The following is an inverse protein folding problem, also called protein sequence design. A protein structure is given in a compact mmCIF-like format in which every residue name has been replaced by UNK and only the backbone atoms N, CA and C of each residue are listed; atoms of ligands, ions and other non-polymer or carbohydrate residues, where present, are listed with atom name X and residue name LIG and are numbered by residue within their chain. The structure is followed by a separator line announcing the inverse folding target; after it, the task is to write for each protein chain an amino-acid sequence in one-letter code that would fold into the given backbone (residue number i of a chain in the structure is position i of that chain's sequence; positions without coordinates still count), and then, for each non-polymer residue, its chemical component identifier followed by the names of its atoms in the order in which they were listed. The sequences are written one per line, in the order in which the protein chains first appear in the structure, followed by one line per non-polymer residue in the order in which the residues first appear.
data_IF_675588955248
#
_entry.id   IF_675588955248
#
_cell.length_a   1.000
_cell.length_b   1.000
_cell.length_c   1.000
_cell.angle_alpha   90.00
_cell.angle_beta   90.00
_cell.angle_gamma   90.00
#
_symmetry.space_group_name_H-M   'P 1'
#
loop_
_entity.id
_entity.type
_entity.pdbx_description
1 polymer ?
#
# COMPACT_ATOMS: atom_id res chain seq x y z
N UNK A 1 -37.30 51.99 7.48
CA UNK A 1 -37.00 53.10 7.23
C UNK A 1 -36.26 54.02 7.71
N UNK A 2 -35.73 55.04 7.41
CA UNK A 2 -34.49 54.82 5.72
C UNK A 2 -33.49 55.54 6.08
N UNK A 3 -32.36 55.66 5.26
CA UNK A 3 -31.58 56.61 4.69
C UNK A 3 -30.77 56.94 5.36
N UNK A 4 -29.30 56.81 4.75
CA UNK A 4 -28.17 57.67 4.12
C UNK A 4 -27.54 57.09 3.54
N UNK A 5 -26.89 56.97 2.46
CA UNK A 5 -25.55 57.19 1.50
C UNK A 5 -24.46 58.70 2.10
N UNK A 6 -23.37 58.29 1.64
CA UNK A 6 -22.65 59.28 1.35
C UNK A 6 -21.18 58.70 1.21
N UNK A 7 -20.94 58.63 0.01
CA UNK A 7 -19.46 59.13 -0.31
C UNK A 7 -18.88 59.94 -1.27
N UNK A 8 -17.72 60.50 -1.50
CA UNK A 8 -16.73 60.10 -1.73
C UNK A 8 -15.68 61.21 -1.35
N UNK A 9 -14.02 60.95 -1.48
CA UNK A 9 -13.33 61.76 -2.07
C UNK A 9 -12.06 61.41 -2.04
N UNK A 10 -11.13 60.84 -3.45
CA UNK A 10 -9.72 61.21 -3.64
C UNK A 10 -8.91 62.79 -3.34
N UNK A 11 -8.00 63.26 -3.18
CA UNK A 11 -6.81 62.58 -4.08
C UNK A 11 -5.21 62.80 -3.54
N UNK A 12 -4.39 62.44 -4.82
CA UNK A 12 -3.42 62.74 -4.77
C UNK A 12 -2.35 63.20 -3.49
N UNK A 13 -0.99 62.98 -4.01
CA UNK A 13 0.25 63.19 -4.15
C UNK A 13 1.59 62.79 -4.10
N UNK A 14 2.46 62.14 -4.91
CA UNK A 14 3.65 61.98 -4.60
C UNK A 14 4.87 63.60 -4.55
N UNK A 15 6.07 63.43 -3.98
CA UNK A 15 7.21 62.60 -4.68
C UNK A 15 8.57 62.46 -3.60
N UNK A 16 9.30 61.84 -3.95
CA UNK A 16 10.85 61.99 -4.41
C UNK A 16 11.45 61.99 -3.25
N UNK A 17 12.71 60.81 -2.73
CA UNK A 17 13.81 61.35 -2.85
C UNK A 17 14.71 59.81 -1.99
N UNK A 18 15.80 59.30 -2.61
CA UNK A 18 17.07 58.65 -2.46
C UNK A 18 18.34 59.28 -1.95
N UNK A 19 19.00 58.88 -1.18
CA UNK A 19 19.88 57.97 -1.08
C UNK A 19 20.75 57.79 0.30
N UNK A 20 21.29 56.18 0.68
CA UNK A 20 22.28 55.94 1.66
C UNK A 20 22.40 54.53 1.59
N UNK A 21 23.48 54.32 0.41
CA UNK A 21 24.32 52.53 0.74
C UNK A 21 25.12 52.37 2.15
N UNK A 22 24.66 51.61 2.47
CA UNK A 22 26.10 51.16 3.00
C UNK A 22 26.29 49.63 3.11
N UNK A 23 27.70 49.21 3.01
CA UNK A 23 27.29 48.04 2.52
C UNK A 23 28.10 47.20 3.74
N UNK A 24 27.74 45.49 4.13
CA UNK A 24 28.13 44.50 5.57
C UNK A 24 28.34 43.53 4.42
N UNK A 25 29.31 43.03 4.23
CA UNK A 25 30.01 41.25 4.04
C UNK A 25 29.27 40.62 4.27
N UNK A 26 29.05 39.44 3.21
CA UNK A 26 28.77 38.43 3.48
C UNK A 26 29.43 36.86 4.17
N UNK A 27 29.32 36.57 4.79
CA UNK A 27 30.14 35.18 5.16
C UNK A 27 29.55 34.10 4.85
N UNK A 28 29.86 33.47 3.89
CA UNK A 28 29.64 32.06 2.67
C UNK A 28 30.42 30.86 3.93
N UNK A 29 29.37 30.58 3.94
CA UNK A 29 29.13 28.74 4.71
C UNK A 29 28.27 28.16 3.85
N UNK A 30 29.01 27.94 2.66
CA UNK A 30 28.65 26.95 1.70
C UNK A 30 28.92 25.12 2.67
N UNK A 31 27.63 24.77 3.28
CA UNK A 31 27.52 23.17 3.07
C UNK A 31 27.24 22.46 1.97
N UNK A 32 28.29 22.05 1.82
CA UNK A 32 28.03 20.73 0.77
C UNK A 32 26.56 19.76 1.74
N UNK A 33 26.06 19.79 0.74
CA UNK A 33 24.61 18.85 0.38
C UNK A 33 25.19 18.12 -1.10
N UNK A 34 25.75 16.78 -1.55
CA UNK A 34 26.12 16.53 -2.87
C UNK A 34 24.84 15.60 -2.76
N UNK A 35 23.95 15.35 -3.28
CA UNK A 35 23.11 15.07 -3.95
C UNK A 35 23.88 14.10 -5.16
N UNK A 36 23.57 12.96 -4.67
CA UNK A 36 23.97 11.96 -6.21
C UNK A 36 23.30 12.12 -7.78
N UNK A 37 23.69 12.85 -8.03
CA UNK A 37 23.44 13.05 -9.82
C UNK A 37 22.50 11.79 -10.72
N UNK A 38 21.99 11.22 -10.48
CA UNK A 38 20.94 10.30 -11.55
C UNK A 38 21.30 10.86 -12.99
N UNK A 39 22.61 10.14 -13.97
CA UNK A 39 22.76 10.22 -15.25
C UNK A 39 21.82 9.88 -15.73
N UNK A 40 21.80 10.81 -17.19
CA UNK A 40 21.29 10.78 -18.19
C UNK A 40 20.79 9.81 -18.66
N UNK A 41 19.33 9.23 -19.07
CA UNK A 41 18.98 8.57 -19.50
C UNK A 41 19.79 7.55 -21.24
N UNK A 42 20.91 7.14 -20.91
CA UNK A 42 21.32 6.30 -22.06
C UNK A 42 20.30 5.33 -22.68
N UNK A 43 19.82 5.15 -23.79
CA UNK A 43 18.68 4.62 -24.57
C UNK A 43 19.62 2.75 -24.06
N UNK A 44 19.34 2.39 -22.93
CA UNK A 44 19.33 0.93 -22.85
C UNK A 44 17.84 0.08 -23.31
N UNK A 45 17.83 -0.80 -24.17
CA UNK A 45 16.73 -1.31 -24.73
C UNK A 45 16.11 -1.94 -23.07
N UNK A 46 14.91 -1.41 -23.34
CA UNK A 46 14.15 -2.41 -21.89
C UNK A 46 14.53 -3.90 -21.86
N UNK A 47 15.36 -4.59 -21.21
CA UNK A 47 15.73 -6.07 -20.85
C UNK A 47 14.18 -6.04 -20.49
N UNK A 48 13.63 -7.42 -21.77
CA UNK A 48 12.47 -7.92 -21.24
C UNK A 48 13.28 -9.11 -19.92
N UNK A 49 12.45 -9.05 -19.01
CA UNK A 49 12.47 -9.86 -17.64
C UNK A 49 12.31 -10.91 -18.54
N UNK A 50 13.37 -12.05 -18.21
CA UNK A 50 13.29 -13.51 -18.62
C UNK A 50 12.45 -14.20 -18.74
N UNK A 51 11.34 -15.02 -19.29
CA UNK A 51 10.36 -15.54 -19.23
C UNK A 51 10.36 -16.62 -17.44
N UNK A 52 9.34 -16.68 -17.04
CA UNK A 52 9.57 -16.96 -15.95
C UNK A 52 9.73 -18.29 -15.92
N UNK A 53 11.11 -19.63 -15.54
CA UNK A 53 10.87 -20.51 -15.90
C UNK A 53 9.91 -21.61 -15.51
N UNK A 54 9.26 -22.19 -16.69
CA UNK A 54 8.27 -23.21 -16.27
C UNK A 54 8.29 -24.31 -15.15
N UNK A 55 9.35 -24.09 -14.80
CA UNK A 55 9.57 -25.06 -13.96
C UNK A 55 9.03 -24.72 -12.90
N UNK A 56 8.61 -25.90 -11.68
CA UNK A 56 8.21 -25.93 -10.53
C UNK A 56 9.73 -25.41 -9.30
N UNK A 57 8.62 -24.86 -8.45
CA UNK A 57 9.32 -24.62 -7.17
C UNK A 57 10.43 -25.79 -6.65
N UNK A 58 11.33 -25.42 -6.21
CA UNK A 58 12.08 -26.26 -5.58
C UNK A 58 11.53 -26.51 -4.32
N UNK A 59 11.64 -27.74 -3.25
CA UNK A 59 11.60 -27.75 -2.01
C UNK A 59 12.71 -26.93 -1.20
N UNK A 60 13.69 -26.72 -1.21
CA UNK A 60 14.53 -26.08 -0.67
C UNK A 60 14.29 -24.56 -0.95
N UNK A 61 13.75 -23.91 -1.84
CA UNK A 61 13.73 -22.39 -2.52
C UNK A 61 12.19 -22.15 -1.41
N UNK A 62 11.41 -23.75 -1.44
CA UNK A 62 10.09 -23.31 -0.82
C UNK A 62 10.73 -23.19 1.24
N UNK A 63 11.24 -23.58 1.34
CA UNK A 63 11.72 -23.65 3.00
C UNK A 63 12.40 -22.58 2.88
N UNK A 64 13.33 -21.93 2.12
CA UNK A 64 14.30 -20.68 2.25
C UNK A 64 12.91 -19.40 2.45
N UNK A 65 12.19 -19.59 1.65
CA UNK A 65 11.24 -18.82 1.57
C UNK A 65 9.94 -18.47 3.32
N UNK A 66 10.20 -19.56 3.45
CA UNK A 66 9.36 -19.82 4.82
C UNK A 66 9.97 -19.01 5.61
N UNK A 67 11.02 -19.64 6.37
CA UNK A 67 12.04 -19.29 7.11
C UNK A 67 12.29 -17.98 7.49
N UNK A 68 12.48 -17.32 5.69
CA UNK A 68 12.95 -16.02 5.84
C UNK A 68 11.15 -14.71 5.77
N UNK A 69 10.27 -15.10 5.38
CA UNK A 69 9.22 -14.75 5.81
C UNK A 69 8.74 -14.79 7.10
N UNK A 70 8.91 -16.04 8.25
CA UNK A 70 8.73 -16.44 9.58
C UNK A 70 9.16 -15.14 10.09
N UNK A 71 10.97 -15.46 9.90
CA UNK A 71 11.77 -14.01 10.83
C UNK A 71 11.18 -12.31 10.41
N UNK A 72 10.79 -12.50 9.12
CA UNK A 72 9.93 -10.87 8.86
C UNK A 72 8.49 -10.80 10.09
N UNK A 73 7.74 -11.88 9.56
CA UNK A 73 6.65 -12.05 10.89
C UNK A 73 7.15 -11.29 12.22
N UNK A 74 8.23 -12.06 12.83
CA UNK A 74 8.65 -11.91 13.97
C UNK A 74 9.28 -10.87 14.10
N UNK A 75 9.79 -10.07 13.43
CA UNK A 75 10.27 -8.64 13.77
C UNK A 75 9.30 -7.89 13.25
N UNK A 76 8.47 -8.13 13.09
CA UNK A 76 7.35 -6.88 13.12
C UNK A 76 6.73 -7.36 14.22
N UNK A 77 6.29 -8.53 14.77
CA UNK A 77 5.67 -8.68 15.97
C UNK A 77 6.20 -8.17 17.82
N UNK A 78 7.31 -7.88 17.21
CA UNK A 78 7.98 -7.60 19.02
C UNK A 78 7.69 -5.95 18.42
N UNK A 79 7.20 -5.23 17.08
CA UNK A 79 6.66 -3.82 17.64
C UNK A 79 5.16 -3.84 17.66
N UNK A 80 4.68 -4.58 16.52
CA UNK A 80 2.98 -4.49 16.03
C UNK A 80 2.29 -5.57 17.53
N UNK A 81 2.66 -6.18 18.96
CA UNK A 81 2.33 -6.56 19.64
C UNK A 81 0.97 -7.37 19.56
N UNK A 82 0.60 -8.11 19.90
CA UNK A 82 -0.59 -8.83 19.84
C UNK A 82 -1.24 -9.32 18.83
N UNK A 83 -0.46 -8.88 17.24
CA UNK A 83 -1.47 -8.92 15.76
C UNK A 83 -0.35 -9.66 14.97
N UNK A 84 0.00 -10.83 15.43
CA UNK A 84 0.85 -11.66 14.54
C UNK A 84 0.25 -12.00 12.95
N UNK A 85 -1.17 -12.09 13.58
CA UNK A 85 -2.20 -12.32 11.75
C UNK A 85 -1.51 -10.99 11.15
N UNK A 86 -1.87 -9.85 10.82
CA UNK A 86 -1.34 -8.88 10.69
C UNK A 86 -0.78 -8.74 10.07
N UNK A 87 0.21 -8.82 10.48
CA UNK A 87 2.06 -8.84 10.04
C UNK A 87 1.83 -10.26 9.03
N UNK A 88 1.74 -11.21 9.61
CA UNK A 88 1.83 -12.23 8.49
C UNK A 88 0.99 -11.96 7.46
N UNK A 89 -0.23 -11.51 7.17
CA UNK A 89 -1.36 -11.16 6.02
C UNK A 89 -0.06 -10.10 5.09
N UNK A 90 0.59 -8.88 6.01
CA UNK A 90 1.35 -7.91 5.16
C UNK A 90 2.29 -8.72 4.73
N UNK A 91 3.26 -9.55 4.84
CA UNK A 91 3.76 -10.42 4.08
C UNK A 91 3.41 -11.40 3.07
N UNK A 92 2.12 -11.88 3.60
CA UNK A 92 1.41 -12.99 2.49
C UNK A 92 1.43 -12.04 1.47
N UNK A 93 0.99 -10.92 1.50
CA UNK A 93 0.59 -9.77 0.44
C UNK A 93 1.41 -9.74 -0.36
N UNK A 94 2.98 -9.63 0.37
CA UNK A 94 4.32 -8.93 -0.39
C UNK A 94 4.49 -9.90 -1.38
N UNK A 95 4.48 -11.29 -0.81
CA UNK A 95 5.08 -12.59 -1.80
C UNK A 95 4.36 -12.94 -2.63
N UNK A 96 2.31 -12.48 -2.86
CA UNK A 96 1.67 -12.54 -3.93
C UNK A 96 2.19 -11.67 -4.90
N UNK A 97 2.80 -10.45 -4.63
CA UNK A 97 2.84 -9.39 -5.43
C UNK A 97 1.65 -8.57 -5.32
N UNK A 98 1.10 -8.54 -4.38
CA UNK A 98 -0.11 -7.53 -4.07
C UNK A 98 0.06 -6.05 -3.21
N UNK A 99 -1.39 -5.31 -2.91
CA UNK A 99 -1.18 -4.19 -2.19
C UNK A 99 -2.46 -4.44 -1.10
N UNK A 100 -1.97 -4.02 -0.55
CA UNK A 100 -3.11 -4.61 0.92
C UNK A 100 -3.62 -3.20 1.64
N UNK A 101 -5.16 -2.93 1.56
CA UNK A 101 -5.96 -2.57 2.28
C UNK A 101 -6.29 -2.30 3.79
N UNK A 102 -5.90 -1.60 4.58
CA UNK A 102 -6.00 -1.64 6.16
C UNK A 102 -7.00 -0.27 6.52
N UNK A 103 -8.39 -1.18 6.49
CA UNK A 103 -9.52 -0.23 7.25
C UNK A 103 -10.22 -0.15 8.23
N UNK A 104 -9.65 0.42 9.06
CA UNK A 104 -9.78 0.51 10.70
C UNK A 104 -9.50 1.86 11.12
N UNK A 105 -10.30 2.12 12.18
CA UNK A 105 -10.50 3.77 12.95
C UNK A 105 -8.67 4.24 13.17
N UNK A 106 -8.82 5.35 13.00
CA UNK A 106 -7.79 6.52 13.33
C UNK A 106 -6.90 5.79 14.77
N UNK A 107 -5.36 5.70 15.06
CA UNK A 107 -4.56 5.80 16.29
C UNK A 107 -4.14 4.11 16.69
N UNK A 108 -4.66 3.00 15.52
CA UNK A 108 -4.48 1.59 15.83
C UNK A 108 -3.12 0.89 15.29
N UNK A 109 -2.42 2.19 15.06
CA UNK A 109 -0.80 1.24 14.55
C UNK A 109 -0.35 1.15 12.94
N UNK A 110 -1.54 1.52 12.12
CA UNK A 110 -1.29 1.38 10.73
C UNK A 110 0.12 1.54 9.95
N UNK A 111 0.39 2.74 10.32
CA UNK A 111 1.79 3.78 9.69
C UNK A 111 2.87 2.59 10.35
N UNK A 112 2.72 2.16 11.65
CA UNK A 112 3.35 1.77 12.53
C UNK A 112 3.65 0.02 11.35
N UNK A 113 2.81 -0.57 11.11
CA UNK A 113 3.21 -2.01 10.88
C UNK A 113 3.70 -1.76 9.34
N UNK A 114 3.19 -0.93 8.38
CA UNK A 114 4.44 -0.55 7.12
C UNK A 114 5.65 0.46 7.88
N UNK A 115 5.95 0.95 8.56
CA UNK A 115 7.22 1.17 9.03
C UNK A 115 8.11 -0.03 9.10
N UNK A 116 7.56 -0.98 9.83
CA UNK A 116 7.99 -2.06 10.32
C UNK A 116 8.20 -2.71 9.48
N UNK A 117 7.49 -3.40 8.20
CA UNK A 117 7.32 -4.54 7.19
C UNK A 117 8.77 -3.71 6.13
N UNK A 118 8.44 -2.59 6.08
CA UNK A 118 10.00 -1.80 4.97
C UNK A 118 11.37 -2.11 5.92
N UNK A 119 11.37 -2.10 7.21
CA UNK A 119 12.73 -2.03 7.76
C UNK A 119 13.10 -3.37 7.80
N UNK A 120 12.04 -4.26 8.32
CA UNK A 120 12.38 -5.62 8.00
C UNK A 120 12.67 -6.02 6.87
N UNK A 121 11.98 -5.85 6.06
CA UNK A 121 12.36 -5.63 4.61
C UNK A 121 13.87 -5.16 4.35
N UNK A 122 14.60 -4.45 4.90
CA UNK A 122 15.40 -3.90 4.37
C UNK A 122 15.31 -2.51 3.08
N UNK A 123 14.07 -2.19 3.08
CA UNK A 123 13.86 -1.77 2.07
C UNK A 123 13.45 -0.45 2.44
N UNK A 124 13.40 0.58 1.46
CA UNK A 124 13.42 1.79 1.45
C UNK A 124 11.57 1.91 1.44
N UNK A 125 11.38 3.17 2.25
CA UNK A 125 10.20 3.35 2.46
C UNK A 125 9.54 5.25 2.13
N UNK A 126 8.18 5.17 1.70
CA UNK A 126 7.53 6.45 1.55
C UNK A 126 5.96 6.64 2.40
N UNK A 127 6.09 7.54 3.12
CA UNK A 127 4.49 8.00 3.34
C UNK A 127 4.04 9.07 2.68
N UNK A 128 3.15 9.18 1.79
CA UNK A 128 1.85 9.95 1.73
C UNK A 128 0.80 10.01 1.73
N UNK A 129 0.44 11.14 2.62
CA UNK A 129 -1.25 11.51 2.90
C UNK A 129 -1.80 11.73 2.47
N UNK A 130 -2.76 11.38 2.32
CA UNK A 130 -4.44 11.31 1.14
C UNK A 130 -5.31 12.77 1.95
N UNK A 131 -5.07 13.55 1.12
CA UNK A 131 -5.63 14.83 0.85
C UNK A 131 -6.70 15.58 0.05
N UNK A 132 -7.74 16.13 0.34
CA UNK A 132 -8.26 17.12 -1.18
C UNK A 132 -7.59 17.66 -1.83
N UNK A 133 -6.61 18.50 -1.19
CA UNK A 133 -5.50 19.32 -2.14
C UNK A 133 -4.62 18.64 -2.36
N UNK A 134 -3.80 17.12 -2.49
CA UNK A 134 -3.23 16.17 -3.32
C UNK A 134 -2.98 16.21 -4.55
N UNK A 135 -2.35 16.11 -5.43
CA UNK A 135 -2.43 16.26 -6.74
C UNK A 135 -2.11 14.91 -7.33
N UNK A 136 -2.52 14.09 -8.60
CA UNK A 136 -1.72 13.35 -9.38
C UNK A 136 -0.41 12.77 -9.75
N UNK A 137 0.25 14.60 -9.41
CA UNK A 137 1.51 14.56 -10.09
C UNK A 137 2.56 14.29 -8.61
N UNK A 138 1.93 14.48 -7.41
CA UNK A 138 2.95 14.45 -6.54
C UNK A 138 2.95 13.08 -5.80
N UNK A 139 2.22 12.21 -6.34
CA UNK A 139 1.83 10.30 -6.30
C UNK A 139 3.14 9.95 -7.58
N UNK A 140 2.93 10.39 -8.50
CA UNK A 140 3.29 10.07 -9.65
C UNK A 140 4.64 10.48 -9.99
N UNK A 141 4.80 11.68 -9.99
CA UNK A 141 5.57 12.43 -10.18
C UNK A 141 5.16 13.66 -11.19
N UNK A 142 6.16 14.56 -11.73
CA UNK A 142 5.75 15.50 -12.44
C UNK A 142 7.13 16.03 -13.09
N UNK A 143 6.56 16.45 -14.91
CA UNK A 143 8.54 17.08 -15.41
C UNK A 143 7.88 18.46 -14.58
N UNK A 144 9.45 19.13 -14.33
CA UNK A 144 9.37 20.34 -13.69
C UNK A 144 10.41 20.92 -14.73
N UNK A 145 10.34 22.06 -15.10
CA UNK A 145 11.34 22.97 -16.05
C UNK A 145 12.40 23.79 -14.77
N UNK A 146 13.76 23.12 -15.20
CA UNK A 146 14.71 23.54 -14.50
C UNK A 146 15.62 24.69 -15.34
N UNK A 147 15.14 25.99 -14.53
CA UNK A 147 15.49 27.52 -15.29
C UNK A 147 17.31 27.28 -15.12
N UNK A 148 18.17 26.56 -15.00
CA UNK A 148 19.45 26.44 -14.65
C UNK A 148 20.35 25.79 -16.04
N UNK A 149 19.19 24.21 -16.18
CA UNK A 149 19.51 23.90 -17.11
C UNK A 149 19.04 24.40 -18.75
N UNK A 150 17.54 25.02 -18.78
CA UNK A 150 16.52 25.05 -20.06
C UNK A 150 16.02 24.18 -20.12
N UNK A 151 16.07 23.04 -19.00
CA UNK A 151 15.35 21.86 -19.42
C UNK A 151 14.09 21.47 -18.51
N UNK A 152 13.59 20.34 -19.44
CA UNK A 152 12.46 19.72 -18.33
C UNK A 152 13.37 18.49 -17.94
N UNK A 153 12.86 18.47 -16.52
CA UNK A 153 13.59 17.62 -15.61
C UNK A 153 12.04 16.54 -15.19
N UNK A 154 11.92 14.99 -15.06
CA UNK A 154 11.80 14.53 -14.02
C UNK A 154 11.25 14.57 -13.01
N UNK A 155 10.73 14.67 -11.66
CA UNK A 155 10.62 14.91 -10.55
C UNK A 155 9.99 13.35 -10.09
N UNK A 156 10.83 12.23 -9.41
CA UNK A 156 9.62 11.38 -9.29
C UNK A 156 8.69 11.35 -8.18
N UNK A 157 7.74 10.99 -7.71
CA UNK A 157 6.57 11.01 -7.34
C UNK A 157 6.72 10.09 -5.90
N UNK A 158 5.63 9.63 -5.42
CA UNK A 158 5.73 9.29 -3.39
C UNK A 158 5.74 7.66 -4.05
N UNK A 159 5.30 7.22 -5.50
CA UNK A 159 5.40 5.91 -5.73
C UNK A 159 6.73 5.22 -6.05
N UNK A 160 7.43 5.95 -5.81
CA UNK A 160 9.21 5.57 -6.66
C UNK A 160 9.97 5.05 -5.41
N UNK A 161 9.12 4.17 -4.48
CA UNK A 161 9.50 3.58 -3.29
C UNK A 161 9.54 2.27 -3.48
N UNK A 162 9.39 1.04 -2.48
CA UNK A 162 9.44 -0.31 -2.51
C UNK A 162 8.13 -0.29 -1.44
N UNK A 163 8.34 0.52 -0.69
CA UNK A 163 6.84 0.48 0.20
C UNK A 163 6.23 1.33 0.32
N UNK A 164 5.50 1.98 -0.25
CA UNK A 164 4.40 2.94 -0.16
C UNK A 164 3.03 2.70 1.07
N UNK A 165 3.29 3.36 2.20
CA UNK A 165 2.30 4.04 2.80
C UNK A 165 1.38 4.82 2.14
N UNK A 166 0.26 4.92 1.72
CA UNK A 166 -1.06 5.80 1.09
C UNK A 166 -1.88 5.90 2.34
N UNK A 167 -1.98 7.01 3.20
CA UNK A 167 -2.58 7.08 4.04
C UNK A 167 -3.87 7.82 4.53
N UNK A 168 -5.06 7.26 4.49
CA UNK A 168 -6.48 7.96 4.16
C UNK A 168 -6.77 8.08 2.73
N UNK A 169 -6.68 7.29 1.87
CA UNK A 169 -6.70 7.21 0.58
C UNK A 169 -8.11 7.48 0.08
N UNK A 170 -9.04 7.59 0.70
CA UNK A 170 -10.46 7.86 0.77
C UNK A 170 -10.61 9.26 1.14
N UNK A 171 -9.50 10.28 0.92
CA UNK A 171 -9.73 11.87 1.36
C UNK A 171 -9.49 12.12 0.07
N UNK A 172 -8.54 11.85 -0.89
CA UNK A 172 -8.29 12.47 -1.96
C UNK A 172 -8.80 12.31 -3.08
N UNK A 173 -9.09 13.18 -4.41
CA UNK A 173 -9.71 13.74 -5.09
C UNK A 173 -9.45 12.03 -6.01
N UNK A 174 -10.94 11.92 -6.82
CA UNK A 174 -10.67 10.57 -7.76
C UNK A 174 -9.57 10.63 -8.88
N UNK A 175 -9.42 11.72 -9.07
CA UNK A 175 -8.43 11.96 -10.25
C UNK A 175 -6.89 11.58 -9.41
N UNK A 176 -6.27 11.71 -7.87
CA UNK A 176 -5.60 11.30 -7.30
C UNK A 176 -5.06 9.78 -6.94
N UNK A 177 -6.29 9.33 -6.33
CA UNK A 177 -6.85 7.87 -6.39
C UNK A 177 -6.37 7.63 -7.18
N UNK A 178 -7.11 7.68 -8.74
CA UNK A 178 -6.91 6.54 -9.93
C UNK A 178 -5.06 6.80 -10.41
N UNK A 179 -4.42 7.64 -10.35
CA UNK A 179 -3.40 8.10 -10.27
C UNK A 179 -2.27 6.70 -9.37
N UNK A 180 -2.61 6.77 -8.20
CA UNK A 180 -1.85 5.50 -7.34
C UNK A 180 -2.31 3.93 -7.79
N UNK A 181 -3.64 3.78 -8.05
CA UNK A 181 -4.21 2.73 -8.46
C UNK A 181 -3.85 2.51 -9.99
N UNK A 182 -3.65 2.99 -10.75
CA UNK A 182 -2.94 2.88 -11.92
C UNK A 182 -1.42 2.17 -11.62
N UNK A 183 -0.59 3.32 -10.53
CA UNK A 183 0.52 2.69 -10.68
C UNK A 183 0.78 1.65 -9.96
N UNK A 184 -0.05 0.73 -9.28
CA UNK A 184 -0.34 -0.36 -8.67
C UNK A 184 -0.27 -1.22 -9.33
N UNK A 185 -1.38 -1.17 -10.44
CA UNK A 185 -1.45 -2.37 -11.66
C UNK A 185 -0.47 -2.30 -12.69
N UNK A 186 -0.14 -1.05 -13.13
CA UNK A 186 1.04 -0.96 -14.16
C UNK A 186 2.22 -1.66 -14.11
N UNK A 187 3.00 -1.40 -12.62
CA UNK A 187 3.83 -1.36 -11.99
C UNK A 187 5.00 -0.09 -12.68
N UNK A 188 4.61 0.72 -12.92
CA UNK A 188 5.47 2.12 -13.79
C UNK A 188 4.14 2.91 -14.17
N UNK A 189 4.93 4.17 -14.68
CA UNK A 189 4.18 5.78 -14.41
C UNK A 189 4.98 6.11 -15.60
N UNK A 190 3.42 6.83 -16.60
CA UNK A 190 3.80 7.23 -17.87
C UNK A 190 3.75 8.99 -17.43
N UNK A 191 5.06 9.94 -17.54
CA UNK A 191 4.74 11.20 -17.55
C UNK A 191 4.82 11.86 -18.94
N UNK A 192 4.54 12.50 -19.49
CA UNK A 192 5.16 13.32 -20.93
C UNK A 192 5.38 12.41 -22.08
N UNK A 193 5.12 10.97 -21.72
CA UNK A 193 5.10 10.21 -23.28
C UNK A 193 6.40 9.48 -22.86
N UNK A 194 7.05 9.44 -21.38
CA UNK A 194 8.05 8.73 -21.12
C UNK A 194 7.30 8.11 -20.00
N UNK A 195 7.66 6.20 -20.31
CA UNK A 195 7.55 5.67 -19.30
C UNK A 195 8.69 5.27 -18.25
N UNK A 196 8.55 5.45 -16.99
CA UNK A 196 9.29 4.96 -15.82
C UNK A 196 8.56 3.90 -14.79
N UNK A 197 9.34 2.91 -15.01
CA UNK A 197 9.60 1.72 -14.01
C UNK A 197 9.28 1.69 -12.57
N UNK A 198 8.52 1.53 -11.62
CA UNK A 198 8.55 1.14 -10.17
C UNK A 198 9.61 0.29 -10.11
N UNK A 199 10.02 0.35 -8.87
CA UNK A 199 10.90 -0.59 -8.00
C UNK A 199 10.72 -1.85 -8.15
N UNK A 200 11.54 -2.93 -7.67
CA UNK A 200 11.06 -4.15 -7.19
C UNK A 200 11.59 -4.74 -5.90
N UNK A 201 11.15 -4.88 -4.96
CA UNK A 201 9.73 -5.43 -4.75
C UNK A 201 8.76 -3.71 -4.65
N UNK A 202 7.25 -3.64 -5.15
CA UNK A 202 6.77 -2.12 -4.93
C UNK A 202 5.41 -2.70 -4.15
N UNK A 203 4.87 -2.27 -3.06
CA UNK A 203 4.04 -2.79 -2.33
C UNK A 203 3.22 -1.65 -1.71
N UNK A 204 2.03 -1.15 -2.11
CA UNK A 204 1.12 0.22 -1.63
C UNK A 204 0.79 -0.56 -0.74
N UNK A 205 0.80 -0.39 0.99
CA UNK A 205 -0.27 -0.21 2.18
C UNK A 205 -1.34 1.04 2.17
N UNK A 206 -2.27 0.66 1.95
CA UNK A 206 -3.69 1.87 2.20
C UNK A 206 -4.04 2.03 3.21
N UNK A 207 -4.37 2.87 3.47
CA UNK A 207 -5.55 3.09 4.80
C UNK A 207 -6.71 3.54 4.51
N UNK A 208 -7.90 3.37 4.91
CA UNK A 208 -8.52 3.74 5.00
C UNK A 208 -9.41 3.73 6.21
N UNK A 209 -10.24 5.05 6.86
CA UNK A 209 -11.17 5.12 7.43
C UNK A 209 -12.74 5.15 7.16
N UNK A 210 -13.49 3.75 7.89
CA UNK A 210 -14.54 3.68 7.34
C UNK A 210 -15.84 4.65 7.81
N UNK A 211 -15.33 5.17 9.09
CA UNK A 211 -16.16 6.22 9.62
C UNK A 211 -16.07 7.96 9.42
N UNK A 212 -15.31 7.90 8.70
CA UNK A 212 -15.01 9.30 8.63
C UNK A 212 -15.89 9.77 7.24
N UNK A 213 -17.43 10.35 7.44
CA UNK A 213 -18.33 10.29 6.33
C UNK A 213 -17.96 11.86 5.77
N UNK A 214 -17.72 12.93 6.07
CA UNK A 214 -17.66 14.59 5.84
C UNK A 214 -16.25 14.32 4.77
N UNK A 215 -16.24 14.86 3.83
CA UNK A 215 -14.86 15.40 3.03
C UNK A 215 -14.68 13.96 2.70
N UNK A 216 -15.34 12.92 2.42
CA UNK A 216 -14.25 11.51 2.23
C UNK A 216 -15.19 10.95 0.31
N UNK A 217 -14.14 10.47 -0.34
CA UNK A 217 -14.92 9.71 -1.63
C UNK A 217 -14.69 8.09 -1.23
N UNK A 218 -15.73 7.98 -1.30
CA UNK A 218 -15.89 5.76 -1.16
C UNK A 218 -14.78 5.83 -2.31
N UNK A 219 -13.64 4.50 -1.64
CA UNK A 219 -13.16 4.32 -3.42
C UNK A 219 -13.76 3.22 -4.05
N UNK A 220 -14.62 3.42 -5.17
CA UNK A 220 -14.90 2.41 -5.66
C UNK A 220 -14.98 1.38 -6.05
N UNK A 221 -15.70 0.00 -6.09
CA UNK A 221 -15.58 -1.50 -6.45
C UNK A 221 -14.62 -1.53 -6.94
N UNK A 222 -14.31 -1.33 -8.62
CA UNK A 222 -13.25 -1.35 -9.63
C UNK A 222 -12.19 -0.89 -8.57
N UNK A 223 -11.91 -0.15 -7.99
CA UNK A 223 -10.45 0.31 -7.30
C UNK A 223 -10.38 -0.56 -6.10
N UNK A 224 -11.18 -0.91 -5.45
CA UNK A 224 -10.77 -2.23 -3.96
C UNK A 224 -10.60 -3.09 -4.65
N UNK A 225 -11.39 -3.53 -5.93
CA UNK A 225 -10.43 -4.88 -6.98
C UNK A 225 -9.16 -4.95 -6.77
N UNK A 226 -8.24 -3.73 -6.68
CA UNK A 226 -7.09 -3.92 -7.24
C UNK A 226 -6.04 -4.66 -5.97
N UNK A 227 -6.70 -3.98 -4.83
CA UNK A 227 -6.33 -4.15 -3.27
C UNK A 227 -5.80 -6.24 -3.14
N UNK A 228 -5.18 -6.95 -3.18
CA UNK A 228 -5.03 -8.28 -2.99
C UNK A 228 -5.81 -8.69 -1.84
N UNK A 229 -5.63 -8.55 -0.59
CA UNK A 229 -5.97 -8.65 0.73
C UNK A 229 -6.48 -7.08 1.70
N UNK A 230 -7.68 -7.21 2.20
CA UNK A 230 -7.80 -6.34 3.10
C UNK A 230 -7.88 -7.17 4.37
N UNK A 231 -7.30 -5.97 5.41
CA UNK A 231 -7.39 -6.66 7.08
C UNK A 231 -7.90 -5.57 7.84
N UNK A 232 -8.03 -5.56 9.42
CA UNK A 232 -8.17 -4.57 10.52
C UNK A 232 -6.77 -5.09 10.95
N UNK A 233 -6.75 -3.82 12.03
CA UNK A 233 -5.88 -3.85 12.76
C UNK A 233 -6.45 -4.03 14.22
N UNK A 234 -7.54 -3.45 14.59
CA UNK A 234 -8.54 -3.42 15.57
C UNK A 234 -7.20 -2.76 17.01
N UNK A 235 -8.49 -2.74 17.92
CA UNK A 235 -7.60 -1.90 19.43
C UNK A 235 -6.66 -3.12 19.74
N UNK A 236 -5.47 -2.49 20.02
CA UNK A 236 -4.31 -3.53 21.28
C UNK A 236 -4.83 -3.88 21.76
N UNK A 237 -4.38 -4.93 22.74
CA UNK A 237 -4.56 -5.91 23.94
C UNK A 237 -4.28 -5.08 25.03
N UNK A 238 -4.89 -5.03 25.98
CA UNK A 238 -4.83 -4.45 26.95
C UNK A 238 -3.36 -4.16 27.18
N UNK A 239 -2.47 -5.04 27.47
CA UNK A 239 -1.11 -4.97 27.79
C UNK A 239 -0.24 -4.37 26.85
N UNK A 240 -0.57 -4.63 25.41
CA UNK A 240 0.22 -3.80 24.99
C UNK A 240 -0.07 -2.23 24.70
N UNK A 241 -1.20 -1.90 25.18
CA UNK A 241 -1.59 -0.81 24.71
C UNK A 241 -0.82 0.30 26.32
N UNK A 242 -0.74 -0.34 27.46
CA UNK A 242 -0.37 -0.27 28.58
C UNK A 242 1.10 0.32 28.23
N UNK A 243 1.90 -1.01 27.59
CA UNK A 243 3.39 -0.43 27.42
C UNK A 243 2.99 0.39 26.65
N UNK A 244 2.42 0.92 25.11
CA UNK A 244 2.57 1.93 24.33
C UNK A 244 2.34 3.13 24.86
N UNK A 245 1.32 3.20 26.00
CA UNK A 245 1.08 4.38 27.20
C UNK A 245 2.47 4.50 27.61
N UNK A 246 3.09 4.09 28.33
CA UNK A 246 4.60 3.79 28.89
C UNK A 246 5.59 4.18 27.96
N UNK A 247 5.53 3.52 26.73
CA UNK A 247 6.44 4.34 25.82
C UNK A 247 6.56 6.05 25.07
N UNK A 248 5.26 6.19 24.81
CA UNK A 248 4.99 7.35 24.41
C UNK A 248 5.02 8.57 25.75
N UNK A 249 4.80 8.23 26.83
CA UNK A 249 4.47 9.13 27.88
C UNK A 249 5.86 9.35 28.91
N UNK A 250 6.72 8.41 28.56
CA UNK A 250 7.75 7.95 29.98
C UNK A 250 8.53 9.52 29.06
N UNK A 251 9.80 9.49 30.24
CA UNK A 251 10.73 10.61 30.36
C UNK A 251 11.56 10.13 28.62
N UNK A 252 11.12 11.35 27.74
CA UNK A 252 12.28 11.50 26.99
C UNK A 252 13.76 11.62 27.14
N UNK A 253 14.64 9.75 27.19
CA UNK A 253 15.85 10.19 27.25
C UNK A 253 16.69 10.67 26.13
N UNK A 254 18.00 11.45 26.01
CA UNK A 254 18.65 12.35 25.03
C UNK A 254 18.99 10.43 24.15
N UNK A 255 18.56 10.66 22.89
CA UNK A 255 19.25 9.34 22.15
C UNK A 255 18.18 8.10 21.98
N UNK A 256 16.95 8.11 22.73
CA UNK A 256 15.39 7.49 22.44
C UNK A 256 15.04 7.62 20.54
N UNK A 257 15.86 6.46 19.93
CA UNK A 257 15.21 6.27 18.85
C UNK A 257 13.73 5.87 19.10
N UNK A 258 13.14 6.59 17.70
CA UNK A 258 11.64 5.58 17.27
C UNK A 258 11.86 4.15 17.75
N UNK A 259 10.52 3.27 17.93
CA UNK A 259 10.41 2.01 18.34
C UNK A 259 10.77 1.30 16.49
N UNK A 260 10.45 1.64 15.78
CA UNK A 260 10.70 1.26 14.44
C UNK A 260 12.56 1.28 14.10
N UNK A 261 13.02 2.12 15.07
CA UNK A 261 14.64 2.18 14.81
C UNK A 261 15.05 0.59 15.50
N UNK A 262 14.56 -0.24 16.32
CA UNK A 262 14.83 -1.16 16.81
C UNK A 262 14.72 -2.46 15.80
N UNK A 263 13.42 -2.88 14.84
CA UNK A 263 13.27 -3.33 13.79
C UNK A 263 14.71 -3.54 12.73
N UNK A 264 14.96 -5.38 12.92
CA UNK A 264 16.25 -5.05 11.65
C UNK A 264 15.74 -5.65 10.85
N UNK A 265 16.35 -5.42 9.48
CA UNK A 265 16.38 -6.64 8.00
C UNK A 265 16.32 -7.43 8.78
N UNK A 266 15.43 -8.58 8.22
CA UNK A 266 15.62 -9.75 7.98
C UNK A 266 15.78 -10.88 6.59
N UNK A 267 15.61 -9.86 5.57
CA UNK A 267 15.54 -10.36 4.37
C UNK A 267 16.62 -8.84 3.30
N UNK A 268 16.57 -8.61 2.46
CA UNK A 268 16.85 -7.59 1.07
C UNK A 268 15.89 -7.38 0.29
N UNK A 269 15.27 -6.48 -0.24
CA UNK A 269 14.43 -6.29 -1.42
C UNK A 269 14.70 -7.00 -2.35
N UNK A 270 15.79 -7.27 -2.74
CA UNK A 270 16.14 -8.44 -4.24
C UNK A 270 15.55 -9.69 -3.89
N UNK A 271 16.54 -10.42 -2.55
CA UNK A 271 15.83 -11.37 -2.00
C UNK A 271 14.53 -11.78 -2.14
N UNK A 272 13.60 -10.45 -2.07
CA UNK A 272 11.98 -10.24 -1.83
C UNK A 272 11.75 -10.12 -3.01
N UNK A 273 11.85 -9.75 -3.55
CA UNK A 273 11.74 -9.66 -5.22
C UNK A 273 12.12 -11.14 -6.22
N UNK A 274 13.05 -12.04 -5.89
CA UNK A 274 13.31 -13.10 -6.16
C UNK A 274 11.82 -14.14 -5.61
N UNK A 275 11.48 -14.39 -4.34
CA UNK A 275 10.85 -14.88 -3.69
C UNK A 275 9.24 -14.75 -4.26
N UNK A 276 9.08 -13.60 -4.69
CA UNK A 276 7.56 -12.94 -5.59
C UNK A 276 8.10 -13.84 -6.57
N UNK A 277 8.38 -13.48 -7.13
CA UNK A 277 9.08 -14.54 -8.51
C UNK A 277 8.53 -16.07 -8.20
N UNK A 278 9.61 -16.77 -7.01
CA UNK A 278 9.39 -17.81 -7.06
C UNK A 278 8.11 -18.59 -6.76
N UNK A 279 7.32 -17.62 -5.67
CA UNK A 279 6.08 -17.92 -5.43
C UNK A 279 4.87 -17.92 -6.94
N UNK A 280 5.19 -17.25 -7.97
CA UNK A 280 4.60 -17.52 -9.02
C UNK A 280 4.69 -19.45 -9.73
N UNK A 281 5.41 -20.06 -9.22
CA UNK A 281 5.66 -21.23 -9.82
C UNK A 281 5.37 -22.15 -9.17
N UNK A 282 4.73 -21.90 -7.79
CA UNK A 282 3.88 -22.89 -6.96
C UNK A 282 2.96 -23.52 -7.58
N UNK A 283 2.71 -24.80 -7.40
CA UNK A 283 1.70 -25.53 -7.80
C UNK A 283 0.41 -25.26 -7.93
N UNK A 284 -0.61 -24.91 -8.53
CA UNK A 284 -2.23 -25.33 -8.34
C UNK A 284 -2.95 -26.32 -9.28
N UNK A 285 -3.14 -27.21 -9.33
CA UNK A 285 -3.74 -28.64 -9.86
C UNK A 285 -5.01 -27.92 -10.24
N UNK A 286 -5.64 -28.81 -11.35
CA UNK A 286 -6.53 -28.07 -11.87
C UNK A 286 -7.85 -28.62 -11.01
N UNK A 287 -7.82 -29.58 -10.43
CA UNK A 287 -8.84 -29.46 -9.82
C UNK A 287 -9.65 -28.33 -8.79
N UNK A 288 -8.27 -27.60 -8.15
CA UNK A 288 -7.91 -26.86 -6.97
C UNK A 288 -8.74 -25.43 -7.81
N UNK A 289 -8.34 -25.32 -9.23
CA UNK A 289 -8.46 -23.85 -9.84
C UNK A 289 -10.48 -23.82 -9.96
N UNK A 290 -10.73 -25.08 -10.75
CA UNK A 290 -11.95 -25.89 -10.41
C UNK A 290 -12.72 -25.20 -9.55
N UNK A 291 -12.49 -25.58 -8.43
CA UNK A 291 -12.65 -25.21 -6.67
C UNK A 291 -12.43 -23.55 -6.89
N UNK A 292 -11.68 -22.86 -6.88
CA UNK A 292 -11.73 -21.36 -7.06
C UNK A 292 -12.90 -20.84 -7.74
N UNK A 293 -13.06 -21.05 -8.88
CA UNK A 293 -14.41 -21.10 -9.68
C UNK A 293 -15.42 -21.62 -8.85
N UNK A 294 -15.43 -22.52 -8.67
CA UNK A 294 -17.02 -22.68 -8.00
C UNK A 294 -17.52 -22.14 -6.78
N UNK A 295 -16.46 -21.51 -5.81
CA UNK A 295 -16.72 -20.45 -4.87
C UNK A 295 -16.82 -19.57 -5.52
N UNK A 296 -16.19 -18.68 -6.21
CA UNK A 296 -16.99 -17.81 -7.09
C UNK A 296 -18.10 -17.06 -7.53
N UNK A 297 -18.57 -18.49 -8.15
CA UNK A 297 -19.63 -18.73 -9.08
C UNK A 297 -20.77 -18.50 -7.66
N UNK A 298 -20.59 -19.73 -6.66
CA UNK A 298 -21.73 -19.60 -5.90
C UNK A 298 -21.67 -18.09 -4.84
N UNK A 299 -20.45 -17.05 -4.58
CA UNK A 299 -21.05 -16.01 -4.59
C UNK A 299 -21.65 -14.93 -5.69
N UNK A 300 -21.29 -15.02 -6.88
CA UNK A 300 -22.65 -14.61 -7.99
C UNK A 300 -23.52 -14.78 -8.39
N UNK A 301 -24.29 -15.91 -7.95
CA UNK A 301 -25.43 -16.74 -7.65
C UNK A 301 -25.99 -16.73 -5.94
N UNK A 302 -25.42 -16.20 -5.37
CA UNK A 302 -25.93 -15.90 -4.12
C UNK A 302 -27.20 -15.04 -4.08
N UNK A 303 -27.95 -15.08 -3.44
CA UNK A 303 -29.79 -14.41 -3.33
C UNK A 303 -28.93 -13.03 -2.46
N UNK A 304 -28.27 -13.30 -1.70
CA UNK A 304 -28.09 -12.01 -1.04
C UNK A 304 -26.82 -11.21 -1.53
N UNK A 305 -26.30 -11.48 -2.70
CA UNK A 305 -24.97 -10.48 -3.34
C UNK A 305 -26.02 -10.00 -4.19
N UNK A 306 -25.42 -8.39 -4.96
CA UNK A 306 -25.55 -8.07 -5.40
C UNK A 306 -24.13 -7.82 -6.41
N UNK A 307 -23.21 -7.86 -5.80
CA UNK A 307 -21.72 -8.12 -6.52
C UNK A 307 -21.08 -8.86 -5.86
N UNK A 308 -20.82 -10.32 -6.74
CA UNK A 308 -20.15 -11.32 -6.28
C UNK A 308 -18.15 -11.28 -6.58
N UNK A 309 -17.13 -12.43 -6.22
CA UNK A 309 -16.19 -12.50 -6.62
C UNK A 309 -15.93 -12.32 -7.69
N UNK A 310 -15.03 -11.16 -8.56
CA UNK A 310 -14.69 -10.93 -9.96
C UNK A 310 -13.65 -12.17 -10.25
N UNK A 311 -13.52 -11.87 -11.61
CA UNK A 311 -12.29 -13.06 -12.27
C UNK A 311 -11.09 -12.63 -11.71
N UNK A 312 -10.60 -11.32 -11.30
CA UNK A 312 -9.71 -10.68 -10.53
C UNK A 312 -9.59 -11.31 -9.27
N UNK A 313 -10.86 -11.33 -8.66
CA UNK A 313 -10.72 -11.68 -7.05
C UNK A 313 -10.13 -13.23 -6.93
N UNK A 314 -10.64 -14.13 -8.26
CA UNK A 314 -10.51 -15.51 -8.18
C UNK A 314 -8.48 -15.43 -8.23
N UNK A 315 -8.45 -14.67 -9.27
CA UNK A 315 -6.56 -14.42 -9.29
C UNK A 315 -5.92 -14.28 -8.15
N UNK A 316 -6.49 -13.24 -7.44
CA UNK A 316 -5.93 -12.88 -6.24
C UNK A 316 -6.20 -13.75 -5.06
N UNK A 317 -6.77 -14.82 -5.04
CA UNK A 317 -6.96 -15.62 -4.41
C UNK A 317 -6.40 -17.25 -4.74
N UNK A 318 -5.89 -17.00 -5.66
CA UNK A 318 -5.29 -18.29 -6.02
C UNK A 318 -3.22 -17.97 -5.83
N UNK A 319 -3.27 -16.32 -6.28
CA UNK A 319 -2.00 -15.55 -5.79
C UNK A 319 -1.61 -15.79 -3.94
N UNK A 320 -2.31 -15.30 -3.34
CA UNK A 320 -2.49 -15.98 -2.17
C UNK A 320 -2.87 -16.82 -1.16
N UNK A 321 -3.32 -18.26 -1.95
CA UNK A 321 -2.95 -19.17 -1.61
C UNK A 321 -1.55 -19.61 -2.15
N UNK A 322 -0.93 -19.60 -2.99
CA UNK A 322 0.29 -19.97 -3.29
C UNK A 322 1.17 -19.06 -2.44
N UNK A 323 0.72 -18.01 -1.87
CA UNK A 323 2.46 -17.18 -0.90
C UNK A 323 1.67 -17.97 0.27
N UNK A 324 0.46 -18.36 0.66
CA UNK A 324 0.30 -19.34 1.97
C UNK A 324 0.60 -20.88 2.17
N UNK A 325 0.99 -21.52 1.19
CA UNK A 325 1.34 -22.82 0.69
C UNK A 325 2.82 -22.72 1.18
N UNK A 326 3.61 -21.26 0.51
CA UNK A 326 4.88 -21.46 0.37
C UNK A 326 5.67 -20.53 1.70
N UNK A 327 4.71 -20.34 2.32
CA UNK A 327 5.55 -19.48 3.72
C UNK A 327 4.83 -20.54 5.10
N UNK A 328 4.31 -21.54 4.63
CA UNK A 328 4.02 -23.16 5.15
C UNK A 328 5.46 -24.20 4.50
N UNK A 329 6.33 -23.57 3.51
CA UNK A 329 7.60 -24.15 3.06
C UNK A 329 6.73 -25.46 2.09
N UNK A 330 5.62 -25.26 1.26
CA UNK A 330 5.16 -26.14 1.04
C UNK A 330 5.50 -25.70 -1.20
N UNK A 331 5.61 -26.29 -1.62
CA UNK A 331 5.32 -25.83 -3.57
C UNK A 331 3.92 -27.00 -4.09
N UNK A 332 2.96 -26.59 -3.60
CA UNK A 332 2.02 -26.69 -4.30
C UNK A 332 0.96 -26.63 -2.93
N UNK A 333 -0.01 -26.40 -3.68
CA UNK A 333 -1.74 -25.23 -2.81
C UNK A 333 -2.53 -26.54 -2.47
N UNK A 334 -2.99 -26.22 -1.06
CA UNK A 334 -4.37 -27.14 -1.33
C UNK A 334 -5.04 -26.51 -0.45
N UNK A 335 -6.47 -27.60 -0.87
CA UNK A 335 -7.62 -26.53 -0.67
C UNK A 335 -8.16 -25.41 1.04
N UNK A 336 -7.16 -26.31 2.01
CA UNK A 336 -7.06 -25.36 2.89
C UNK A 336 -6.46 -23.82 2.94
N UNK A 337 -5.75 -23.94 1.68
CA UNK A 337 -5.00 -22.32 1.62
C UNK A 337 -6.04 -21.74 1.03
N UNK A 338 -6.77 -22.27 0.13
CA UNK A 338 -7.66 -21.36 -0.38
C UNK A 338 -8.95 -20.96 0.47
N UNK A 339 -9.22 -22.04 1.18
CA UNK A 339 -10.05 -21.13 2.57
C UNK A 339 -9.51 -20.70 3.73
N UNK A 340 -8.12 -20.31 4.02
CA UNK A 340 -7.53 -19.88 5.12
C UNK A 340 -7.83 -18.09 4.47
N UNK A 341 -7.60 -18.24 2.77
CA UNK A 341 -7.39 -16.91 2.02
C UNK A 341 -8.50 -16.01 1.48
N UNK A 342 -10.08 -16.95 1.68
CA UNK A 342 -11.30 -16.36 0.87
C UNK A 342 -11.93 -15.06 1.88
N UNK A 343 -11.10 -14.86 2.84
CA UNK A 343 -11.90 -13.85 3.73
C UNK A 343 -10.92 -12.77 3.87
N UNK A 344 -9.75 -12.49 4.27
CA UNK A 344 -8.74 -11.32 3.45
C UNK A 344 -8.33 -11.15 1.97
N UNK A 345 -9.30 -12.09 0.91
CA UNK A 345 -9.01 -11.96 -0.29
C UNK A 345 -10.18 -11.19 -0.45
N UNK A 346 -11.79 -12.10 -0.20
CA UNK A 346 -13.15 -11.77 -0.92
C UNK A 346 -13.95 -10.68 0.02
N UNK A 347 -13.47 -10.57 1.28
CA UNK A 347 -14.22 -10.04 2.00
C UNK A 347 -14.89 -8.69 1.49
N UNK A 348 -14.08 -7.71 1.21
CA UNK A 348 -13.52 -5.94 0.93
C UNK A 348 -14.10 -6.22 -0.78
N UNK A 349 -14.84 -7.23 -1.33
CA UNK A 349 -15.40 -7.15 -2.84
C UNK A 349 -16.91 -7.33 -3.01
N UNK A 350 -17.15 -8.22 -1.95
CA UNK A 350 -18.72 -8.90 -1.71
C UNK A 350 -19.67 -7.73 -1.72
N UNK A 351 -20.57 -7.46 -2.22
CA UNK A 351 -21.41 -6.49 -1.82
C UNK A 351 -22.67 -7.47 -1.90
N UNK A 352 -23.42 -6.99 -0.43
CA UNK A 352 -24.67 -7.61 -0.04
C UNK A 352 -26.04 -6.58 -0.72
N UNK A 353 -27.05 -7.01 -1.01
CA UNK A 353 -28.11 -6.96 -0.91
C UNK A 353 -29.05 -5.94 -0.06
N UNK A 354 -29.39 -4.58 -0.17
CA UNK A 354 -29.56 -3.61 1.15
C UNK A 354 -30.80 -4.50 2.28
N UNK A 355 -31.45 -5.74 1.58
CA UNK A 355 -32.17 -6.32 2.62
C UNK A 355 -31.25 -7.81 3.48
N UNK A 356 -30.55 -7.54 2.49
CA UNK A 356 -29.27 -8.78 3.72
C UNK A 356 -28.67 -8.19 4.76
N UNK A 357 -28.49 -6.64 4.34
CA UNK A 357 -27.48 -5.72 5.69
C UNK A 357 -28.44 -5.23 6.57
N UNK A 358 -29.80 -4.99 6.15
CA UNK A 358 -30.73 -4.89 6.89
C UNK A 358 -31.07 -5.76 8.56
N UNK A 359 -30.54 -7.29 7.78
CA UNK A 359 -31.12 -8.03 8.43
C UNK A 359 -29.88 -8.43 9.71
N UNK A 360 -28.59 -7.60 9.17
CA UNK A 360 -27.62 -7.69 10.02
C UNK A 360 -26.46 -9.09 9.56
N UNK A 361 -26.76 -9.22 7.89
CA UNK A 361 -26.18 -10.41 7.53
C UNK A 361 -24.43 -9.96 7.08
N UNK A 362 -23.32 -10.11 7.11
CA UNK A 362 -22.11 -9.72 6.98
C UNK A 362 -21.59 -10.59 5.70
N UNK A 363 -20.39 -9.92 4.93
CA UNK A 363 -20.34 -10.89 4.06
C UNK A 363 -18.97 -11.91 4.38
N UNK A 364 -18.48 -11.49 5.98
CA UNK A 364 -18.02 -12.79 6.46
C UNK A 364 -18.60 -14.30 6.47
N UNK A 365 -20.12 -13.73 7.08
CA UNK A 365 -21.05 -15.01 7.22
C UNK A 365 -21.30 -15.45 6.18
N UNK A 366 -21.79 -14.90 5.35
CA UNK A 366 -21.58 -15.41 3.81
C UNK A 366 -20.59 -16.17 2.60
N UNK A 367 -19.29 -15.63 3.08
CA UNK A 367 -18.15 -16.46 2.59
C UNK A 367 -17.86 -17.62 3.71
N UNK A 368 -18.61 -17.55 5.12
CA UNK A 368 -18.23 -18.72 5.52
C UNK A 368 -19.46 -20.15 5.03
N UNK A 369 -20.33 -19.58 4.73
CA UNK A 369 -21.97 -20.53 4.12
C UNK A 369 -21.68 -20.59 2.77
N UNK A 370 -20.56 -20.05 1.93
CA UNK A 370 -20.26 -20.64 0.22
C UNK A 370 -19.22 -21.78 0.89
N UNK A 371 -18.06 -21.09 1.87
CA UNK A 371 -17.08 -22.49 2.15
C UNK A 371 -17.67 -23.46 2.53
N UNK A 372 -18.98 -23.44 3.23
CA UNK A 372 -19.57 -25.22 3.87
C UNK A 372 -20.27 -25.55 2.60
N UNK A 373 -21.19 -24.83 1.94
CA UNK A 373 -21.68 -25.35 0.85
C UNK A 373 -21.16 -25.42 -0.86
N UNK A 374 -20.05 -25.43 -0.76
CA UNK A 374 -19.08 -25.38 -2.33
C UNK A 374 -17.99 -27.04 -1.88
N UNK A 375 -18.13 -27.82 -2.16
CA UNK A 375 -17.25 -29.04 -2.02
C UNK A 375 -15.67 -28.73 -2.76
N UNK A 376 -14.92 -29.82 -1.81
CA UNK A 376 -13.49 -29.28 -2.70
C UNK A 376 -13.46 -30.30 -4.26
N UNK A 377 -14.63 -31.64 -3.81
CA UNK A 377 -13.97 -32.47 -5.25
C UNK A 377 -14.42 -32.02 -6.73
#
# INVERSE_FOLDING_TARGET
LPHAELQPDHPDSHPDSHPGTTSVPHRDSRADLAHPMVGSPKSSRAGHAAPASDEPLAERAAQRIAEESQAVVEEITTVIEGKPEVARIAVLVLLAGGHLLIEDIPGVGKTMLAKCLAAALGARQHRIQFTPDLLPGDVTGASVFNQATSEFEFRPGAVFTQVLLADEINRASPKTQSALLEAMEERQVTVDGTTYPLSEPFMVVATANPVEMEGTYRLPEAQRDRFLAQTTMGYPIAGAEVRMLDAQTGPVREGDREVVDSVRARTTPEAMAQHIRDVRRVYASPPLLEYVVRLAEATRTHPQVTLGASPRAAVHLVRAAKAHATMDGRTFVEPQDVRAMIMPVWRHRLHLTPQALSRGAGAGDLLDQVLRTTPVS
#
